data_IF_208652396658
#
_entry.id   IF_208652396658
#
_cell.length_a   1.000
_cell.length_b   1.000
_cell.length_c   1.000
_cell.angle_alpha   90.00
_cell.angle_beta   90.00
_cell.angle_gamma   90.00
#
_symmetry.space_group_name_H-M   'P 1'
#
loop_
_entity.id
_entity.type
_entity.pdbx_description
1 polymer ?
#
# COMPACT_ATOMS: atom_id res chain seq x y z
N UNK A 1 -4.00 24.64 -6.28
CA UNK A 1 -3.41 23.70 -6.77
C UNK A 1 -4.20 22.42 -6.45
N UNK A 2 -4.77 21.84 -6.24
CA UNK A 2 -5.90 20.69 -6.02
C UNK A 2 -4.96 19.60 -6.24
N UNK A 3 -4.41 19.02 -5.71
CA UNK A 3 -3.57 17.48 -5.44
C UNK A 3 -4.31 16.04 -5.41
N UNK A 4 -3.51 15.10 -5.61
CA UNK A 4 -4.22 13.87 -5.14
C UNK A 4 -3.37 13.39 -3.86
N UNK A 5 -4.36 13.09 -2.49
CA UNK A 5 -3.74 12.57 -1.55
C UNK A 5 -3.23 11.62 -1.43
N UNK A 6 -3.41 10.40 -1.91
CA UNK A 6 -2.78 9.08 -2.27
C UNK A 6 -1.40 9.55 -3.13
N UNK A 7 -1.06 10.15 -4.34
CA UNK A 7 0.14 11.06 -4.68
C UNK A 7 1.06 11.50 -3.58
N UNK A 8 0.26 12.51 -2.37
CA UNK A 8 0.76 13.46 -1.52
C UNK A 8 1.19 12.20 0.01
N UNK A 9 0.19 11.31 0.21
CA UNK A 9 0.96 10.08 0.96
C UNK A 9 2.12 9.64 0.20
N UNK A 10 2.45 9.36 -0.80
CA UNK A 10 3.44 8.50 -1.03
C UNK A 10 4.72 8.85 -1.48
N UNK A 11 4.34 10.51 -1.66
CA UNK A 11 5.54 11.39 -1.85
C UNK A 11 5.79 11.53 -0.13
N UNK A 12 5.16 11.89 0.75
CA UNK A 12 5.45 12.32 2.08
C UNK A 12 6.29 11.10 2.90
N UNK A 13 6.05 9.82 2.86
CA UNK A 13 6.03 8.36 3.36
C UNK A 13 7.74 8.15 2.80
N UNK A 14 7.75 8.56 1.45
CA UNK A 14 9.25 8.19 0.76
C UNK A 14 9.69 9.16 1.49
N UNK A 15 9.84 10.35 1.60
CA UNK A 15 10.92 11.54 1.68
C UNK A 15 10.70 11.34 3.33
N UNK A 16 9.99 11.21 4.38
CA UNK A 16 10.26 10.70 5.69
C UNK A 16 11.21 9.57 5.66
N UNK A 17 11.40 8.28 4.61
CA UNK A 17 12.19 7.14 4.98
C UNK A 17 13.70 7.97 4.71
N UNK A 18 13.78 8.75 3.33
CA UNK A 18 15.13 9.20 2.87
C UNK A 18 15.82 10.51 4.07
N UNK A 19 15.11 11.19 4.92
CA UNK A 19 15.64 11.95 5.89
C UNK A 19 16.05 11.13 6.71
N UNK A 20 15.22 9.90 7.29
CA UNK A 20 15.74 8.95 8.45
C UNK A 20 17.07 8.49 8.00
N UNK A 21 17.00 7.87 6.86
CA UNK A 21 17.81 7.08 6.28
C UNK A 21 19.36 8.19 6.48
N UNK A 22 18.93 9.40 5.74
CA UNK A 22 20.49 10.39 6.17
C UNK A 22 21.01 10.88 7.55
N UNK A 23 19.98 11.17 8.15
CA UNK A 23 20.31 11.06 10.03
C UNK A 23 21.00 9.71 10.38
N UNK A 24 20.56 8.94 10.10
CA UNK A 24 21.31 7.96 10.62
C UNK A 24 22.42 7.52 10.23
N UNK A 25 22.56 7.54 8.84
CA UNK A 25 23.86 7.68 7.96
C UNK A 25 25.03 8.51 8.74
N UNK A 26 24.92 9.95 8.42
CA UNK A 26 25.23 10.95 9.35
C UNK A 26 25.65 10.68 10.98
N UNK A 27 24.70 9.87 11.91
CA UNK A 27 25.28 9.39 12.91
C UNK A 27 25.94 8.52 13.52
N UNK A 28 26.14 7.48 12.33
CA UNK A 28 27.01 6.43 12.30
C UNK A 28 28.67 7.13 11.64
N UNK A 29 28.29 7.62 10.95
CA UNK A 29 29.72 8.75 10.80
C UNK A 29 30.66 9.61 11.53
N UNK A 30 29.79 10.05 12.37
CA UNK A 30 30.46 10.94 13.44
C UNK A 30 30.41 9.97 14.98
N UNK A 31 30.27 8.68 14.82
CA UNK A 31 30.61 8.07 15.97
C UNK A 31 31.55 7.49 15.65
N UNK A 32 31.89 7.09 14.00
CA UNK A 32 33.26 6.45 13.70
C UNK A 32 34.87 7.58 13.61
N UNK A 33 34.18 8.48 13.59
CA UNK A 33 34.97 9.95 13.65
C UNK A 33 35.87 10.00 15.13
N UNK A 34 34.52 10.04 15.83
CA UNK A 34 35.04 10.25 17.61
C UNK A 34 35.80 9.41 18.13
N UNK A 35 36.34 8.27 17.37
CA UNK A 35 37.03 7.07 18.20
C UNK A 35 38.78 7.33 18.28
N UNK A 36 39.30 7.78 19.42
CA UNK A 36 40.80 7.90 19.34
C UNK A 36 41.17 6.27 18.41
N UNK A 37 42.26 6.36 17.27
CA UNK A 37 43.02 5.79 16.87
C UNK A 37 44.44 5.68 17.38
N UNK A 38 44.59 4.75 18.32
CA UNK A 38 46.16 4.40 19.06
C UNK A 38 46.79 3.43 17.63
N UNK A 39 47.80 4.42 16.92
CA UNK A 39 48.79 3.66 16.29
C UNK A 39 49.52 2.23 16.69
N UNK A 40 49.56 1.56 16.28
CA UNK A 40 50.96 0.92 15.84
C UNK A 40 50.67 -0.13 14.53
N UNK A 41 51.32 0.23 13.45
CA UNK A 41 52.76 -0.93 12.85
C UNK A 41 52.34 -1.66 11.53
N UNK A 42 52.53 -1.38 10.46
CA UNK A 42 52.86 -1.81 8.73
C UNK A 42 53.00 -3.21 9.06
N UNK A 43 51.95 -3.56 7.57
CA UNK A 43 52.15 -4.71 7.22
C UNK A 43 51.38 -4.55 5.61
N UNK A 44 51.70 -5.21 4.54
CA UNK A 44 51.45 -4.74 3.20
C UNK A 44 49.94 -5.19 2.98
N UNK A 45 49.20 -4.10 2.02
CA UNK A 45 47.64 -4.02 2.08
C UNK A 45 47.45 -5.25 0.27
N UNK A 46 46.94 -5.77 0.77
CA UNK A 46 46.39 -7.15 -0.52
C UNK A 46 44.71 -6.12 -0.51
N UNK A 47 44.50 -6.04 -1.67
CA UNK A 47 42.73 -5.81 -2.01
C UNK A 47 42.22 -6.55 -1.18
N UNK A 48 41.40 -6.59 -0.92
CA UNK A 48 40.50 -7.71 -0.41
C UNK A 48 39.09 -7.29 -0.39
N UNK A 49 38.53 -7.51 -1.61
CA UNK A 49 36.97 -7.45 -2.02
C UNK A 49 36.18 -7.83 -0.71
N UNK A 50 35.73 -7.05 -0.54
CA UNK A 50 34.56 -7.18 0.69
C UNK A 50 33.24 -6.46 0.55
N UNK A 51 32.25 -6.86 -0.66
CA UNK A 51 31.30 -6.59 -0.84
C UNK A 51 30.41 -7.12 0.20
N UNK A 52 30.51 -6.45 1.89
CA UNK A 52 29.44 -6.30 2.19
C UNK A 52 28.03 -6.16 2.11
N UNK A 53 27.07 -6.43 1.42
CA UNK A 53 25.66 -6.32 1.44
C UNK A 53 24.90 -5.53 2.67
N UNK A 54 25.09 -4.47 2.74
CA UNK A 54 24.59 -3.50 3.73
C UNK A 54 23.39 -4.06 3.87
N UNK A 55 23.08 -4.35 4.83
CA UNK A 55 21.70 -4.84 5.03
C UNK A 55 20.97 -3.00 4.98
N UNK A 56 19.73 -2.98 4.78
CA UNK A 56 18.89 -1.74 4.29
C UNK A 56 18.66 -1.52 5.73
N UNK A 57 18.41 0.56 6.05
CA UNK A 57 18.59 0.87 7.12
C UNK A 57 16.74 0.40 7.68
N UNK A 58 16.43 0.13 8.18
CA UNK A 58 14.52 0.16 8.51
C UNK A 58 14.08 0.93 9.73
N UNK A 59 13.51 2.11 9.02
CA UNK A 59 13.22 3.10 9.61
C UNK A 59 11.67 2.76 10.59
N UNK A 60 11.31 3.76 11.29
CA UNK A 60 10.10 4.11 11.94
C UNK A 60 8.34 3.61 10.87
N UNK A 61 9.14 4.39 9.80
CA UNK A 61 7.99 4.06 8.33
C UNK A 61 7.96 3.03 8.47
N UNK A 62 9.05 2.15 7.68
CA UNK A 62 9.14 1.12 7.47
C UNK A 62 8.48 -0.07 8.68
N UNK A 63 8.48 0.23 9.18
CA UNK A 63 8.11 -0.38 10.84
C UNK A 63 6.41 -0.96 10.91
N UNK A 64 6.28 0.74 10.50
CA UNK A 64 4.76 0.86 10.91
C UNK A 64 3.96 0.96 9.16
N UNK A 65 4.61 0.63 8.15
CA UNK A 65 3.44 0.84 7.19
C UNK A 65 4.01 0.17 5.65
N UNK A 66 5.85 -0.91 5.89
CA UNK A 66 6.22 -1.52 4.92
C UNK A 66 5.13 -2.96 4.98
N UNK A 67 4.69 -3.45 3.88
CA UNK A 67 4.60 -4.39 3.94
C UNK A 67 5.42 -5.06 2.75
N UNK A 68 5.29 -6.57 2.64
CA UNK A 68 6.07 -7.38 1.28
C UNK A 68 4.89 -8.40 0.45
N UNK A 69 5.24 -7.97 -1.04
CA UNK A 69 4.38 -8.51 -1.64
C UNK A 69 5.48 -9.67 -2.67
N UNK A 70 4.94 -10.85 -2.85
CA UNK A 70 5.47 -11.83 -3.77
C UNK A 70 4.46 -12.41 -4.99
N UNK A 71 5.19 -11.58 -6.04
CA UNK A 71 4.59 -11.88 -7.63
C UNK A 71 5.59 -13.08 -7.99
N UNK A 72 4.64 -14.10 -8.01
CA UNK A 72 4.55 -15.47 -8.85
C UNK A 72 4.07 -15.36 -9.85
N UNK A 73 4.89 -15.68 -10.75
CA UNK A 73 4.80 -16.00 -12.52
C UNK A 73 5.01 -17.82 -12.68
N UNK A 74 4.21 -18.10 -13.10
CA UNK A 74 4.25 -19.97 -14.02
C UNK A 74 4.12 -19.49 -15.37
N UNK A 75 5.16 -20.22 -15.81
CA UNK A 75 5.28 -20.35 -17.20
C UNK A 75 4.08 -21.41 -17.46
N UNK A 76 3.21 -21.71 -18.85
CA UNK A 76 2.64 -22.60 -18.67
C UNK A 76 2.65 -23.64 -19.88
N UNK A 77 4.15 -23.48 -20.32
CA UNK A 77 4.97 -24.39 -21.65
C UNK A 77 5.66 -25.08 -20.53
N UNK A 78 6.54 -24.58 -19.95
CA UNK A 78 7.96 -24.76 -19.17
C UNK A 78 7.73 -25.33 -17.68
N UNK A 79 6.89 -24.88 -17.43
CA UNK A 79 6.01 -24.39 -15.84
C UNK A 79 7.26 -24.40 -14.84
N UNK A 80 7.88 -23.43 -15.25
CA UNK A 80 9.01 -22.52 -14.37
C UNK A 80 7.85 -21.65 -13.50
N UNK A 81 8.48 -21.77 -12.45
CA UNK A 81 7.48 -20.52 -11.37
C UNK A 81 8.98 -19.52 -11.25
N UNK A 82 8.85 -18.20 -11.21
CA UNK A 82 9.62 -17.42 -10.86
C UNK A 82 8.74 -16.56 -9.57
N UNK A 83 9.46 -16.57 -8.51
CA UNK A 83 8.92 -15.16 -7.32
C UNK A 83 9.69 -14.47 -7.70
N UNK A 84 9.23 -12.87 -7.01
CA UNK A 84 9.98 -11.99 -6.66
C UNK A 84 9.03 -11.13 -5.50
N UNK A 85 9.71 -10.86 -4.36
CA UNK A 85 9.57 -10.15 -3.52
C UNK A 85 9.54 -8.18 -3.45
N UNK A 86 8.64 -7.78 -3.21
CA UNK A 86 8.90 -6.26 -3.36
C UNK A 86 7.92 -5.94 -2.28
N UNK A 87 8.30 -4.68 -1.76
CA UNK A 87 7.94 -3.69 -0.66
C UNK A 87 6.58 -3.11 -1.29
N UNK A 88 6.33 -2.60 -0.37
CA UNK A 88 5.30 -1.60 -0.32
C UNK A 88 4.61 -0.76 0.77
N UNK A 89 4.15 0.40 0.93
CA UNK A 89 3.55 1.40 1.84
C UNK A 89 1.74 1.11 2.00
N UNK A 90 1.62 1.39 0.35
CA UNK A 90 0.09 0.89 0.49
C UNK A 90 -0.74 0.07 -0.52
N UNK A 91 -1.82 -0.87 -0.79
CA UNK A 91 -2.30 -1.29 -1.56
C UNK A 91 -3.04 -0.62 -2.26
N UNK A 92 -2.98 -0.58 -3.44
CA UNK A 92 -3.51 0.35 -4.95
C UNK A 92 -4.49 -0.91 -5.37
N UNK A 93 -5.83 -0.93 -5.13
CA UNK A 93 -7.07 -1.75 -5.00
C UNK A 93 -7.67 -1.03 -6.32
N UNK A 94 -8.01 -2.02 -7.57
CA UNK A 94 -8.58 -2.28 -8.45
C UNK A 94 -10.24 -2.00 -7.87
N UNK A 95 -11.09 -1.30 -8.28
CA UNK A 95 -12.79 -1.63 -7.48
C UNK A 95 -14.01 -2.10 -9.21
N UNK A 96 -14.55 -2.43 -7.85
CA UNK A 96 -16.41 -3.46 -8.66
C UNK A 96 -17.05 -2.76 -8.66
N UNK A 97 -18.34 -1.93 -9.22
CA UNK A 97 -19.82 -2.17 -8.62
C UNK A 97 -20.16 -2.50 -7.65
N UNK A 98 -20.89 -1.85 -6.08
CA UNK A 98 -21.53 -2.87 -5.46
C UNK A 98 -20.28 -4.31 -4.51
N UNK A 99 -19.62 -4.09 -4.98
CA UNK A 99 -18.15 -4.50 -4.16
C UNK A 99 -18.16 -4.60 -2.55
N UNK A 100 -16.69 -4.94 -1.76
CA UNK A 100 -16.27 -4.44 -0.80
C UNK A 100 -14.75 -4.94 -0.69
N UNK A 101 -14.22 -3.92 0.19
CA UNK A 101 -12.61 -4.07 0.26
C UNK A 101 -12.01 -5.39 0.53
N UNK A 102 -12.65 -6.49 1.08
CA UNK A 102 -12.42 -8.31 1.38
C UNK A 102 -12.31 -9.03 -0.09
N UNK A 103 -13.91 -8.50 -0.78
CA UNK A 103 -13.16 -8.84 -2.45
C UNK A 103 -12.21 -8.26 -3.35
N UNK A 104 -12.43 -7.24 -3.43
CA UNK A 104 -11.21 -6.06 -4.06
C UNK A 104 -9.82 -6.59 -3.50
N UNK A 105 -9.21 -6.94 -2.46
CA UNK A 105 -8.08 -7.92 -1.71
C UNK A 105 -7.86 -9.16 -2.07
N UNK A 106 -9.29 -10.15 -2.63
CA UNK A 106 -9.09 -11.46 -3.10
C UNK A 106 -8.94 -11.50 -4.36
N UNK A 107 -9.47 -9.98 -5.07
CA UNK A 107 -9.15 -9.98 -6.77
C UNK A 107 -7.89 -9.88 -7.08
N UNK A 108 -7.07 -8.52 -6.29
CA UNK A 108 -5.72 -8.59 -5.98
C UNK A 108 -5.01 -9.59 -6.12
N UNK A 109 -5.34 -10.40 -5.62
CA UNK A 109 -4.40 -11.72 -5.21
C UNK A 109 -4.81 -13.31 -5.88
N UNK A 110 -6.01 -12.66 -6.87
CA UNK A 110 -6.37 -13.93 -8.13
C UNK A 110 -5.28 -13.77 -9.10
N UNK A 111 -5.35 -15.18 -9.72
CA UNK A 111 -4.57 -15.43 -10.75
C UNK A 111 -4.76 -14.95 -12.03
N UNK A 112 -3.78 -14.14 -12.69
CA UNK A 112 -4.15 -13.38 -14.08
C UNK A 112 -3.36 -14.37 -14.78
N UNK A 113 -4.09 -14.63 -16.07
CA UNK A 113 -3.50 -15.53 -17.43
C UNK A 113 -2.87 -14.28 -18.05
N UNK A 114 -1.67 -14.19 -18.03
CA UNK A 114 -1.20 -13.27 -19.39
C UNK A 114 -0.96 -14.41 -20.79
N UNK A 115 -1.50 -13.97 -21.58
CA UNK A 115 -2.02 -14.24 -22.95
C UNK A 115 -2.10 -13.79 -23.83
N UNK A 116 -2.19 -14.07 -25.60
CA UNK A 116 -2.21 -12.93 -26.69
C UNK A 116 -1.25 -11.82 -26.70
N UNK A 117 -1.66 -10.99 -26.67
CA UNK A 117 -0.47 -9.59 -26.64
C UNK A 117 0.35 -9.53 -25.23
N UNK A 118 -0.17 -9.78 -24.22
CA UNK A 118 0.72 -9.89 -22.96
C UNK A 118 1.46 -11.10 -22.47
N UNK A 119 1.96 -11.76 -23.57
CA UNK A 119 2.76 -13.02 -23.20
C UNK A 119 3.90 -12.78 -22.62
N UNK A 120 4.31 -13.19 -21.41
CA UNK A 120 5.50 -13.13 -20.38
C UNK A 120 6.92 -13.93 -21.82
N UNK A 121 8.09 -13.31 -21.15
CA UNK A 121 9.52 -13.52 -22.05
C UNK A 121 9.82 -14.44 -21.19
N UNK A 122 9.81 -15.78 -21.27
CA UNK A 122 10.22 -16.92 -20.78
C UNK A 122 11.48 -17.09 -20.53
N UNK A 123 12.59 -17.03 -19.77
CA UNK A 123 14.55 -17.02 -19.68
C UNK A 123 14.27 -18.43 -19.88
N UNK A 124 13.88 -19.19 -19.76
CA UNK A 124 13.98 -20.78 -19.83
C UNK A 124 13.34 -21.33 -21.42
N UNK A 125 12.71 -20.78 -21.55
CA UNK A 125 12.02 -20.96 -23.00
C UNK A 125 12.75 -20.52 -24.17
N UNK A 126 13.43 -18.81 -23.80
CA UNK A 126 13.83 -18.28 -24.60
C UNK A 126 12.80 -17.40 -25.67
N UNK A 127 11.67 -17.35 -25.66
CA UNK A 127 10.47 -16.91 -26.15
C UNK A 127 9.66 -16.73 -25.31
N UNK A 128 8.40 -15.67 -25.89
CA UNK A 128 7.20 -15.24 -25.53
C UNK A 128 6.52 -16.44 -24.76
N UNK A 129 5.73 -16.60 -23.82
CA UNK A 129 4.76 -17.63 -23.71
C UNK A 129 3.62 -17.27 -22.69
N UNK A 130 2.64 -18.01 -23.05
CA UNK A 130 1.52 -17.91 -22.03
C UNK A 130 2.13 -18.15 -20.52
N UNK A 131 1.30 -17.42 -19.28
CA UNK A 131 2.05 -17.37 -18.02
C UNK A 131 0.44 -17.09 -17.26
N UNK A 132 0.47 -17.83 -15.90
CA UNK A 132 0.07 -17.55 -14.84
C UNK A 132 0.30 -16.20 -13.82
N UNK A 133 0.30 -15.41 -13.77
CA UNK A 133 1.02 -14.55 -13.16
C UNK A 133 -0.28 -14.02 -11.21
N UNK A 134 0.29 -13.76 -10.11
CA UNK A 134 -0.57 -13.85 -9.21
C UNK A 134 0.55 -12.90 -7.98
N UNK A 135 -0.37 -11.74 -7.14
CA UNK A 135 0.56 -11.10 -6.40
C UNK A 135 -0.17 -12.14 -5.02
N UNK A 136 0.73 -11.98 -3.88
CA UNK A 136 0.37 -12.55 -2.48
C UNK A 136 0.58 -11.64 -1.64
N UNK A 137 0.07 -11.24 -0.40
CA UNK A 137 0.48 -10.19 0.90
C UNK A 137 1.64 -11.49 1.54
N UNK A 138 2.99 -11.08 1.61
CA UNK A 138 3.79 -12.11 1.99
C UNK A 138 4.14 -12.10 3.24
N UNK A 139 4.36 -10.31 3.56
CA UNK A 139 4.15 -9.97 4.93
C UNK A 139 3.53 -8.60 4.88
N UNK A 140 2.14 -8.18 5.41
CA UNK A 140 1.19 -7.66 5.96
C UNK A 140 1.70 -6.58 7.07
N UNK A 141 1.72 -4.96 6.62
CA UNK A 141 2.52 -3.97 7.43
C UNK A 141 1.72 -3.79 8.61
N UNK A 142 2.16 -3.30 10.18
CA UNK A 142 1.23 -2.51 11.27
C UNK A 142 -0.12 -1.89 10.57
N UNK A 143 0.25 -1.06 9.68
CA UNK A 143 -0.73 0.31 9.28
C UNK A 143 -0.92 -0.36 7.70
N UNK A 144 -2.29 -1.31 7.45
CA UNK A 144 -2.55 -1.56 6.27
C UNK A 144 -2.95 -0.14 5.76
N UNK A 145 -2.47 0.37 4.43
CA UNK A 145 -3.02 1.72 3.89
C UNK A 145 -3.44 1.01 2.50
N UNK A 146 -5.02 1.51 2.03
CA UNK A 146 -5.48 0.69 1.38
C UNK A 146 -6.01 2.28 0.81
N UNK A 147 -5.80 2.40 -1.06
CA UNK A 147 -6.04 2.80 -1.99
C UNK A 147 -7.12 2.37 -2.99
N UNK A 148 -8.04 2.98 -2.65
CA UNK A 148 -9.18 2.61 -3.89
C UNK A 148 -9.12 3.42 -5.15
N UNK A 149 -8.60 2.69 -6.22
CA UNK A 149 -8.26 3.32 -7.31
C UNK A 149 -9.77 3.65 -8.40
N UNK A 150 -10.13 5.31 -7.87
CA UNK A 150 -11.72 5.77 -8.30
C UNK A 150 -11.59 6.39 -9.36
N UNK A 151 -9.84 6.98 -9.98
CA UNK A 151 -9.70 7.42 -10.80
C UNK A 151 -9.40 6.49 -11.92
N UNK A 152 -10.25 6.36 -13.00
CA UNK A 152 -10.08 5.34 -14.53
C UNK A 152 -9.86 6.06 -15.45
N UNK A 153 -8.84 6.07 -16.91
CA UNK A 153 -9.37 6.59 -18.01
C UNK A 153 -9.74 5.99 -18.82
N UNK A 154 -11.07 6.33 -19.23
CA UNK A 154 -12.31 5.97 -20.21
C UNK A 154 -11.77 6.16 -21.62
N UNK A 155 -11.20 5.40 -22.43
CA UNK A 155 -10.97 5.07 -23.31
C UNK A 155 -12.19 5.51 -24.64
N UNK A 156 -13.24 5.89 -24.40
CA UNK A 156 -14.41 5.70 -25.05
C UNK A 156 -14.75 7.30 -24.92
N UNK A 157 -14.20 7.68 -23.75
CA UNK A 157 -14.73 9.64 -23.51
C UNK A 157 -13.41 9.95 -23.45
N UNK A 158 -12.19 9.55 -24.31
CA UNK A 158 -10.82 10.41 -24.09
C UNK A 158 -10.72 11.06 -22.68
N UNK A 159 -10.72 10.91 -21.25
CA UNK A 159 -10.53 11.35 -19.69
C UNK A 159 -10.74 10.06 -19.13
N UNK A 160 -10.08 10.54 -17.68
CA UNK A 160 -10.53 10.18 -16.40
C UNK A 160 -11.48 10.39 -15.99
N UNK A 161 -12.25 9.78 -15.03
CA UNK A 161 -13.80 9.52 -14.69
C UNK A 161 -13.40 8.90 -12.95
N UNK A 162 -14.18 9.64 -12.42
CA UNK A 162 -14.39 9.08 -11.23
C UNK A 162 -15.47 8.15 -11.01
N UNK A 163 -15.08 6.68 -10.38
CA UNK A 163 -15.88 5.79 -10.49
C UNK A 163 -16.46 5.52 -9.40
N UNK A 164 -17.53 6.59 -9.17
CA UNK A 164 -18.36 6.56 -8.11
C UNK A 164 -19.28 4.96 -7.28
N UNK A 165 -18.49 4.01 -7.38
CA UNK A 165 -19.27 3.07 -7.17
C UNK A 165 -19.15 2.42 -5.68
N UNK A 166 -20.00 2.22 -5.06
CA UNK A 166 -20.19 1.07 -4.16
C UNK A 166 -19.35 0.50 -3.78
N UNK A 167 -18.30 0.51 -2.75
CA UNK A 167 -17.06 -0.57 -2.24
C UNK A 167 -17.73 -0.34 -0.55
N UNK A 168 -17.60 -1.51 0.27
CA UNK A 168 -17.88 -1.73 1.42
C UNK A 168 -16.86 -2.14 1.91
N UNK A 169 -15.95 -1.05 2.91
CA UNK A 169 -15.20 -1.29 3.86
C UNK A 169 -15.23 -1.11 5.65
N UNK A 170 -15.34 -2.77 5.85
CA UNK A 170 -15.85 -3.10 6.93
C UNK A 170 -14.98 -2.74 8.44
N UNK A 171 -15.55 -1.84 9.36
CA UNK A 171 -14.82 -1.45 10.51
C UNK A 171 -13.49 -2.46 10.81
N UNK A 172 -13.64 -4.29 10.83
CA UNK A 172 -12.91 -5.14 10.88
C UNK A 172 -12.55 -5.71 9.60
N UNK A 173 -11.50 -5.77 9.43
CA UNK A 173 -10.45 -6.40 7.97
C UNK A 173 -9.85 -7.43 8.58
N UNK A 174 -10.21 -8.92 8.29
CA UNK A 174 -9.56 -10.14 8.15
C UNK A 174 -8.47 -10.79 7.19
N UNK A 175 -7.14 -10.12 7.07
CA UNK A 175 -6.75 -10.17 5.98
C UNK A 175 -5.67 -11.80 6.13
N UNK A 176 -6.08 -12.50 5.07
CA UNK A 176 -4.95 -13.72 5.04
C UNK A 176 -4.03 -13.91 4.77
N UNK A 177 -2.94 -14.25 6.08
CA UNK A 177 -1.69 -14.03 5.56
C UNK A 177 -1.14 -15.65 5.08
N UNK A 178 -0.33 -15.94 3.74
CA UNK A 178 0.04 -16.65 3.18
C UNK A 178 0.95 -16.93 4.03
N UNK A 179 2.12 -16.77 4.80
CA UNK A 179 2.96 -17.67 5.52
C UNK A 179 2.80 -17.83 6.77
N UNK A 180 1.74 -17.95 7.56
CA UNK A 180 1.67 -18.10 9.14
C UNK A 180 0.68 -18.42 9.40
N UNK A 181 -0.43 -18.99 8.62
CA UNK A 181 -1.90 -19.84 8.85
C UNK A 181 -2.39 -19.80 9.83
N UNK A 182 -2.18 -17.88 10.15
CA UNK A 182 -2.92 -17.08 10.98
C UNK A 182 -3.59 -15.91 10.22
N UNK A 183 -4.70 -15.83 10.30
CA UNK A 183 -5.91 -14.31 9.89
C UNK A 183 -5.01 -13.19 11.18
N UNK A 184 -4.32 -12.71 10.45
CA UNK A 184 -4.37 -11.02 11.08
C UNK A 184 -5.62 -10.09 10.34
N UNK A 185 -6.49 -9.91 12.18
CA UNK A 185 -7.32 -9.33 12.11
C UNK A 185 -7.18 -7.52 12.43
N UNK A 186 -7.25 -6.15 11.58
CA UNK A 186 -7.04 -5.19 11.02
C UNK A 186 -8.33 -4.31 11.58
N UNK A 187 -8.48 -2.87 12.53
CA UNK A 187 -9.26 -1.95 12.76
C UNK A 187 -9.23 -1.06 11.99
N UNK A 188 -10.45 -0.38 11.22
CA UNK A 188 -10.10 0.75 10.63
C UNK A 188 -10.32 2.09 11.66
N UNK A 189 -9.15 2.90 11.16
CA UNK A 189 -9.49 4.10 11.78
C UNK A 189 -9.15 4.96 11.53
N UNK A 190 -8.93 5.21 10.02
CA UNK A 190 -9.37 6.33 9.77
C UNK A 190 -9.20 6.26 7.55
N UNK A 191 -10.15 7.26 7.56
CA UNK A 191 -10.66 7.21 5.70
C UNK A 191 -10.77 8.49 5.32
N UNK A 192 -9.76 8.79 4.24
CA UNK A 192 -9.79 9.96 3.68
C UNK A 192 -10.82 9.87 2.51
N UNK A 193 -11.54 10.74 2.89
CA UNK A 193 -12.68 11.04 1.61
C UNK A 193 -12.16 11.82 0.42
N UNK A 194 -12.55 11.65 -1.03
CA UNK A 194 -12.90 12.67 -1.85
C UNK A 194 -13.93 13.17 -2.01
N UNK A 195 -14.63 14.37 -1.93
CA UNK A 195 -15.28 14.99 -2.43
C UNK A 195 -15.59 15.64 -4.02
N UNK A 196 -16.06 15.87 -4.63
CA UNK A 196 -16.43 15.85 -5.84
C UNK A 196 -16.65 14.91 -7.18
N UNK A 197 -17.04 15.04 -8.36
CA UNK A 197 -17.29 14.35 -9.21
C UNK A 197 -16.00 14.50 -10.43
N UNK A 198 -14.71 15.23 -10.36
CA UNK A 198 -13.74 15.18 -11.04
C UNK A 198 -12.26 14.34 -10.83
N UNK A 199 -11.30 14.18 -11.13
CA UNK A 199 -9.85 13.78 -10.42
C UNK A 199 -8.86 15.18 -10.44
N UNK A 200 -9.68 16.37 -11.47
CA UNK A 200 -8.75 17.74 -11.18
C UNK A 200 -9.17 18.70 -10.42
N UNK A 201 -10.59 18.25 -9.45
CA UNK A 201 -11.61 19.26 -8.48
C UNK A 201 -11.97 18.38 -7.70
N UNK A 202 -11.62 18.96 -6.72
CA UNK A 202 -12.58 18.20 -5.45
C UNK A 202 -11.75 18.61 -4.44
N UNK A 203 -12.66 17.78 -2.88
CA UNK A 203 -12.14 18.35 -1.68
C UNK A 203 -11.94 17.27 -0.93
N UNK A 204 -10.60 17.17 -0.11
CA UNK A 204 -10.47 15.83 0.86
C UNK A 204 -11.06 16.39 2.54
N UNK A 205 -11.91 15.40 3.05
CA UNK A 205 -12.32 14.96 4.19
C UNK A 205 -11.69 14.12 4.88
N UNK A 206 -11.63 14.17 6.74
CA UNK A 206 -10.90 12.71 6.83
C UNK A 206 -12.01 12.64 7.64
N UNK A 207 -12.06 11.05 7.85
CA UNK A 207 -12.88 10.31 8.99
C UNK A 207 -11.86 9.01 10.09
N UNK A 208 -12.10 9.68 11.83
CA UNK A 208 -10.68 8.91 12.16
C UNK A 208 -11.39 8.85 13.58
N UNK A 209 -11.05 7.59 13.68
CA UNK A 209 -11.48 6.74 15.34
C UNK A 209 -10.82 7.07 16.26
N UNK A 210 -11.19 7.70 17.07
CA UNK A 210 -10.32 7.95 18.29
C UNK A 210 -11.32 7.88 19.87
N UNK A 211 -10.37 7.34 20.62
CA UNK A 211 -11.08 6.20 21.75
C UNK A 211 -12.93 6.15 21.85
N UNK A 212 -12.95 5.67 20.43
CA UNK A 212 -13.39 4.59 20.47
C UNK A 212 -15.23 5.45 19.97
N UNK A 213 -15.01 7.07 19.57
CA UNK A 213 -15.90 8.06 19.05
C UNK A 213 -15.06 8.18 17.20
N UNK A 214 -16.12 8.69 16.73
CA UNK A 214 -15.69 9.07 15.35
C UNK A 214 -15.81 10.50 15.00
N UNK A 215 -14.44 11.11 14.45
CA UNK A 215 -14.37 12.27 14.14
C UNK A 215 -14.20 12.55 12.88
N UNK A 216 -14.89 13.74 12.77
CA UNK A 216 -15.10 14.01 10.73
C UNK A 216 -14.04 15.30 10.88
N UNK A 217 -12.96 15.26 10.04
CA UNK A 217 -12.36 16.62 10.17
C UNK A 217 -12.96 16.97 8.63
N UNK A 218 -13.09 18.75 8.70
CA UNK A 218 -13.08 18.96 7.37
C UNK A 218 -12.53 20.51 7.32
N UNK A 219 -11.28 20.79 6.86
CA UNK A 219 -10.10 21.74 7.39
C UNK A 219 -10.17 22.01 8.85
N UNK A 220 -10.88 23.50 8.72
CA UNK A 220 -10.66 23.92 10.75
C UNK A 220 -11.73 23.10 11.10
N UNK A 221 -12.83 22.41 10.70
CA UNK A 221 -13.98 21.80 11.56
C UNK A 221 -13.98 20.74 11.83
N UNK A 222 -14.04 20.19 12.65
CA UNK A 222 -14.14 18.82 14.13
C UNK A 222 -15.43 18.61 14.24
N UNK A 223 -15.97 17.58 13.57
CA UNK A 223 -17.60 17.01 14.74
C UNK A 223 -17.49 16.05 14.95
N UNK A 224 -17.79 15.57 15.69
CA UNK A 224 -18.48 14.04 15.71
C UNK A 224 -19.26 13.49 15.50
N UNK A 225 -18.97 12.34 14.67
CA UNK A 225 -20.35 11.82 14.09
C UNK A 225 -20.32 10.21 14.51
N UNK A 226 -21.54 9.66 14.46
CA UNK A 226 -21.84 8.68 14.75
C UNK A 226 -21.23 7.43 14.01
N UNK A 227 -20.77 5.93 14.14
CA UNK A 227 -20.02 5.07 13.42
C UNK A 227 -20.71 4.55 11.82
N UNK A 228 -21.98 4.42 11.74
CA UNK A 228 -22.92 4.34 11.24
C UNK A 228 -22.72 5.80 9.26
N UNK A 229 -22.46 6.79 9.89
CA UNK A 229 -22.02 7.80 9.29
C UNK A 229 -20.88 7.50 8.07
N UNK A 230 -19.61 6.62 8.56
CA UNK A 230 -18.71 6.09 7.89
C UNK A 230 -19.37 5.01 6.59
N UNK A 231 -20.78 4.36 6.80
CA UNK A 231 -21.40 3.98 5.67
C UNK A 231 -21.66 4.69 4.76
N UNK A 232 -22.11 5.88 4.70
CA UNK A 232 -22.30 7.04 3.67
C UNK A 232 -21.27 7.13 2.44
N UNK A 233 -19.77 7.37 2.69
CA UNK A 233 -18.74 7.14 2.44
C UNK A 233 -18.38 5.76 1.52
N UNK A 234 -18.91 4.61 1.58
CA UNK A 234 -18.67 3.87 0.54
C UNK A 234 -19.18 4.05 -0.88
N UNK A 235 -19.73 5.35 -0.98
CA UNK A 235 -19.72 5.21 -2.59
C UNK A 235 -21.85 4.66 -2.45
N UNK A 236 -21.69 4.87 -4.03
CA UNK A 236 -23.59 4.67 -4.48
C UNK A 236 -23.87 3.34 -5.47
N UNK A 237 -24.70 2.88 -4.93
CA UNK A 237 -25.46 1.62 -5.13
C UNK A 237 -25.82 1.82 -7.04
N UNK A 238 -25.92 2.83 -7.16
CA UNK A 238 -26.35 3.42 -8.57
C UNK A 238 -25.36 4.29 -9.61
N UNK A 239 -25.05 3.98 -10.64
CA UNK A 239 -24.74 4.71 -11.28
C UNK A 239 -24.76 5.85 -11.82
N UNK A 240 -26.15 7.13 -11.30
CA UNK A 240 -26.49 7.93 -11.03
C UNK A 240 -26.58 8.12 -9.66
N UNK A 241 -25.92 9.03 -8.70
CA UNK A 241 -25.65 9.56 -7.54
C UNK A 241 -25.79 11.06 -7.35
N UNK A 242 -26.11 11.97 -7.07
CA UNK A 242 -25.88 13.35 -6.41
C UNK A 242 -24.66 12.82 -5.37
N UNK A 243 -24.91 11.91 -4.80
CA UNK A 243 -23.59 11.79 -3.92
C UNK A 243 -21.67 11.62 -4.49
N UNK A 244 -21.20 12.85 -4.20
CA UNK A 244 -19.99 12.38 -4.55
C UNK A 244 -18.63 12.10 -3.34
N UNK A 245 -18.61 11.70 -2.15
CA UNK A 245 -18.14 11.69 -1.16
C UNK A 245 -18.19 10.21 -0.97
N UNK A 246 -16.86 9.96 -1.54
CA UNK A 246 -16.50 8.79 -1.28
C UNK A 246 -15.43 8.32 -0.58
N UNK A 247 -15.55 7.45 0.42
CA UNK A 247 -13.42 6.81 0.77
C UNK A 247 -12.49 6.37 -0.48
N UNK A 248 -11.84 7.07 -0.17
CA UNK A 248 -10.64 6.94 -0.81
C UNK A 248 -9.41 6.70 -0.86
N UNK A 249 -8.94 6.80 0.69
CA UNK A 249 -7.31 5.74 1.11
C UNK A 249 -8.33 5.25 2.49
N UNK A 250 -7.62 3.94 2.56
CA UNK A 250 -8.39 3.56 4.11
C UNK A 250 -7.18 2.94 4.99
N UNK A 251 -7.21 3.54 6.27
CA UNK A 251 -6.32 3.17 7.05
C UNK A 251 -6.38 2.05 8.36
N UNK A 252 -6.34 0.79 8.05
CA UNK A 252 -6.13 0.10 9.31
C UNK A 252 -5.08 -0.78 9.87
N UNK A 253 -5.15 -0.44 11.49
CA UNK A 253 -3.98 -0.71 11.96
C UNK A 253 -4.32 -2.32 12.92
N UNK A 254 -3.46 -2.75 12.63
CA UNK A 254 -3.14 -3.97 13.17
C UNK A 254 -3.83 -4.76 14.63
N UNK A 255 -4.82 -5.66 14.88
CA UNK A 255 -5.57 -5.88 16.17
C UNK A 255 -4.05 -6.32 17.06
N UNK A 256 -3.23 -6.92 16.79
CA UNK A 256 -2.26 -8.25 17.60
C UNK A 256 -2.82 -9.07 17.88
N UNK A 257 -1.98 -10.55 18.08
CA UNK A 257 -2.48 -11.13 19.12
C UNK A 257 -2.45 -10.49 20.84
N UNK A 258 -2.39 -9.00 20.63
CA UNK A 258 -2.45 -9.05 22.31
C UNK A 258 -3.06 -8.17 23.05
N UNK A 259 -4.04 -7.23 21.95
CA UNK A 259 -4.89 -6.33 22.64
C UNK A 259 -6.70 -6.98 22.77
N UNK A 260 -6.55 -7.38 23.61
CA UNK A 260 -7.92 -7.97 24.56
C UNK A 260 -7.57 -7.26 25.64
N UNK A 261 -7.98 -6.13 25.72
CA UNK A 261 -8.33 -5.17 26.88
C UNK A 261 -9.92 -5.59 27.46
#
# INVERSE_FOLDING_TARGET
MHQDAHEFLNFLLNELVDILEKEAQAAKNDAETSSPSEKTANGPKNPQANGVKKEPLVTWVHKNFQGILTNETRCLRCETVTARDETFFDLSLDIEQNSSITSCLKNFSSTETLNAEDKFFCDKCCSLQEAQKRMKIKKPPHILVIHLKRFKYIEQLGRYKKLSYRVVFPLELKLSNTMEDADLEYSLFAVVVHVGSGPNHGHYVSLVKSHNHWLFFDDENVEMIDESAVQTFFGSAQEFSSNTDHGYILFYESLGAGNKS
#
